data_IF_415100145576
#
_entry.id   IF_415100145576
#
_cell.length_a   1.000
_cell.length_b   1.000
_cell.length_c   1.000
_cell.angle_alpha   90.00
_cell.angle_beta   90.00
_cell.angle_gamma   90.00
#
_symmetry.space_group_name_H-M   'P 1'
#
loop_
_entity.id
_entity.type
_entity.pdbx_description
1 polymer ?
#
# COMPACT_ATOMS: atom_id res chain seq x y z
N UNK A 1 7.26 -21.36 -19.62
CA UNK A 1 6.82 -20.66 -18.42
C UNK A 1 7.10 -21.48 -17.20
N UNK A 2 7.71 -20.82 -16.18
CA UNK A 2 8.27 -21.53 -14.69
C UNK A 2 6.29 -21.42 -14.06
N UNK A 3 6.52 -22.67 -13.01
CA UNK A 3 5.29 -22.49 -12.51
C UNK A 3 4.73 -21.30 -11.56
N UNK A 4 6.09 -20.93 -11.35
CA UNK A 4 5.96 -19.47 -10.39
C UNK A 4 5.02 -18.22 -11.53
N UNK A 5 5.49 -17.98 -12.53
CA UNK A 5 4.80 -17.43 -13.69
C UNK A 5 3.61 -17.77 -14.03
N UNK A 6 2.80 -19.02 -14.04
CA UNK A 6 1.79 -19.60 -14.24
C UNK A 6 1.02 -19.11 -13.03
N UNK A 7 1.24 -19.48 -12.03
CA UNK A 7 0.34 -18.82 -10.74
C UNK A 7 0.63 -17.52 -10.47
N UNK A 8 1.38 -16.52 -10.81
CA UNK A 8 1.16 -15.16 -10.86
C UNK A 8 0.56 -14.77 -11.61
N UNK A 9 0.75 -15.46 -13.03
CA UNK A 9 0.00 -14.89 -13.82
C UNK A 9 -1.57 -14.70 -13.89
N UNK A 10 -1.90 -15.84 -12.95
CA UNK A 10 -3.40 -15.82 -12.37
C UNK A 10 -4.07 -14.38 -12.06
N UNK A 11 -3.21 -14.10 -10.55
CA UNK A 11 -2.94 -12.42 -10.81
C UNK A 11 -2.64 -11.48 -11.43
N UNK A 12 -1.73 -11.61 -11.86
CA UNK A 12 -1.63 -10.58 -12.98
C UNK A 12 -2.79 -10.14 -13.89
N UNK A 13 -3.21 -11.33 -14.76
CA UNK A 13 -4.61 -10.95 -15.33
C UNK A 13 -5.75 -10.82 -14.57
N UNK A 14 -6.21 -10.95 -13.34
CA UNK A 14 -6.58 -10.42 -12.21
C UNK A 14 -6.89 -8.67 -12.33
N UNK A 15 -5.68 -8.15 -12.38
CA UNK A 15 -5.40 -7.02 -12.59
C UNK A 15 -4.96 -6.52 -13.90
N UNK A 16 -5.36 -7.24 -14.86
CA UNK A 16 -5.37 -7.12 -16.87
C UNK A 16 -3.98 -6.45 -16.73
N UNK A 17 -2.59 -6.96 -15.74
CA UNK A 17 -1.25 -6.75 -16.43
C UNK A 17 -0.56 -8.00 -17.29
N UNK A 18 0.10 -7.74 -17.56
CA UNK A 18 0.64 -9.10 -18.86
C UNK A 18 1.69 -9.82 -17.64
N UNK A 19 2.19 -9.84 -16.81
CA UNK A 19 3.73 -10.64 -16.63
C UNK A 19 3.42 -10.36 -14.81
N UNK A 20 3.57 -11.82 -14.24
CA UNK A 20 3.58 -11.45 -13.16
C UNK A 20 4.69 -12.25 -12.32
N UNK A 21 5.60 -11.97 -11.15
CA UNK A 21 6.53 -12.82 -10.59
C UNK A 21 6.10 -12.96 -9.01
N UNK A 22 5.79 -14.08 -8.20
CA UNK A 22 5.77 -14.73 -6.98
C UNK A 22 7.16 -14.72 -6.07
N UNK A 23 7.41 -13.63 -4.90
CA UNK A 23 8.69 -13.32 -4.54
C UNK A 23 8.38 -13.61 -2.86
N UNK A 24 9.10 -13.94 -2.29
CA UNK A 24 9.08 -14.26 -0.57
C UNK A 24 8.60 -13.29 0.30
N UNK A 25 8.61 -12.19 -0.72
CA UNK A 25 7.44 -11.61 0.91
C UNK A 25 7.52 -9.57 0.10
N UNK A 26 6.14 -8.98 0.76
CA UNK A 26 5.77 -7.98 -0.01
C UNK A 26 7.45 -6.65 0.22
N UNK A 27 7.90 -6.94 1.01
CA UNK A 27 9.84 -6.33 0.72
C UNK A 27 10.49 -6.52 -0.17
N UNK A 28 10.10 -7.96 -0.69
CA UNK A 28 10.90 -8.35 -1.65
C UNK A 28 9.96 -7.60 -3.12
N UNK A 29 9.15 -7.97 -3.37
CA UNK A 29 8.60 -7.43 -4.35
C UNK A 29 9.25 -6.00 -4.22
N UNK A 30 8.88 -5.12 -3.48
CA UNK A 30 9.16 -3.54 -3.45
C UNK A 30 11.09 -3.47 -3.77
N UNK A 31 11.38 -4.32 -3.60
CA UNK A 31 12.99 -4.35 -3.68
C UNK A 31 13.59 -4.87 -4.71
N UNK A 32 12.44 -5.84 -5.69
CA UNK A 32 12.83 -6.30 -6.60
C UNK A 32 12.05 -5.41 -7.67
N UNK A 33 11.19 -4.54 -7.58
CA UNK A 33 10.56 -3.31 -8.64
C UNK A 33 11.62 -2.19 -8.56
N UNK A 34 12.23 -1.60 -7.59
CA UNK A 34 13.27 -0.58 -7.70
C UNK A 34 14.21 -1.54 -8.70
N UNK A 35 14.94 -2.53 -7.97
CA UNK A 35 16.13 -2.86 -9.34
C UNK A 35 15.69 -3.16 -10.64
N UNK A 36 14.45 -3.45 -11.18
CA UNK A 36 14.00 -3.83 -11.98
C UNK A 36 14.00 -2.11 -12.47
N UNK A 37 13.38 -1.21 -12.22
CA UNK A 37 13.05 -0.28 -12.34
C UNK A 37 14.52 0.41 -12.80
N UNK A 38 15.95 -0.12 -12.39
CA UNK A 38 17.06 0.54 -12.18
C UNK A 38 17.39 1.79 -11.58
N UNK A 39 17.09 1.74 -10.37
CA UNK A 39 16.80 2.45 -9.38
C UNK A 39 18.37 2.42 -8.54
N UNK A 40 19.17 3.76 -8.68
CA UNK A 40 20.91 2.82 -8.33
C UNK A 40 21.16 3.58 -6.93
N UNK A 41 22.19 3.67 -6.26
CA UNK A 41 22.93 4.16 -5.16
C UNK A 41 22.80 5.79 -5.57
N UNK A 42 22.17 6.63 -4.59
CA UNK A 42 21.90 7.85 -4.26
C UNK A 42 21.11 8.51 -4.93
N UNK A 43 20.13 7.59 -6.11
CA UNK A 43 18.83 7.44 -6.63
C UNK A 43 17.88 8.50 -5.54
N UNK A 44 17.01 9.54 -5.86
CA UNK A 44 15.82 9.90 -4.56
C UNK A 44 14.50 8.99 -5.05
N UNK A 45 13.72 8.41 -3.69
CA UNK A 45 12.66 7.59 -4.26
C UNK A 45 11.60 8.63 -3.50
N UNK A 46 10.47 8.60 -3.93
CA UNK A 46 9.60 9.43 -3.05
C UNK A 46 8.49 8.72 -2.42
N UNK A 47 8.40 8.53 -1.55
CA UNK A 47 7.59 8.04 -0.67
C UNK A 47 5.94 8.92 0.61
N UNK A 48 5.13 8.49 0.89
CA UNK A 48 4.16 8.63 1.88
C UNK A 48 4.43 8.69 3.03
N UNK A 49 4.57 9.61 3.87
CA UNK A 49 5.13 9.49 5.50
C UNK A 49 4.49 8.46 6.26
N UNK A 50 3.24 7.99 5.85
CA UNK A 50 2.56 7.47 6.41
C UNK A 50 2.70 5.86 5.87
N UNK A 51 3.46 5.35 5.40
CA UNK A 51 3.50 4.25 4.72
C UNK A 51 3.94 3.07 5.80
N UNK A 52 3.98 1.41 5.06
CA UNK A 52 5.03 0.93 6.09
C UNK A 52 6.48 0.90 6.06
N UNK A 53 6.97 0.44 7.44
CA UNK A 53 8.56 0.36 7.21
C UNK A 53 9.43 -0.46 6.24
N UNK A 54 8.73 -0.97 5.58
CA UNK A 54 9.10 -2.11 4.10
C UNK A 54 9.43 -1.33 3.27
N UNK A 55 8.89 0.05 3.18
CA UNK A 55 9.23 0.59 1.83
C UNK A 55 10.15 1.75 2.24
N UNK A 56 10.37 1.97 3.55
CA UNK A 56 11.90 2.51 3.92
C UNK A 56 13.21 1.42 3.39
N UNK A 57 13.11 0.55 4.14
CA UNK A 57 13.89 -1.06 4.01
C UNK A 57 14.09 -0.85 3.19
N UNK A 58 13.04 -1.59 1.40
CA UNK A 58 13.58 -1.84 0.33
C UNK A 58 14.48 -0.19 -0.48
N UNK A 59 14.04 0.77 0.06
CA UNK A 59 14.76 1.49 -0.51
C UNK A 59 16.45 1.87 0.00
N UNK A 60 16.36 1.48 1.06
CA UNK A 60 17.82 1.56 1.64
C UNK A 60 18.61 0.46 1.20
N UNK A 61 18.03 -0.75 0.73
CA UNK A 61 18.76 -2.17 0.05
C UNK A 61 19.23 -1.55 -1.43
N UNK A 62 18.71 -0.89 -1.71
CA UNK A 62 19.26 -0.87 -3.36
C UNK A 62 20.36 0.67 -3.10
N UNK A 63 19.98 1.24 -2.02
CA UNK A 63 21.31 2.15 -1.35
C UNK A 63 20.60 3.54 -1.82
N UNK A 64 19.25 3.82 -2.33
CA UNK A 64 18.81 4.69 -2.91
C UNK A 64 18.10 5.79 -1.48
N UNK A 65 17.90 7.24 -1.97
CA UNK A 65 17.54 8.13 -0.26
C UNK A 65 16.47 8.22 0.05
N UNK A 66 15.37 7.71 0.29
CA UNK A 66 14.00 7.56 0.72
C UNK A 66 13.61 9.64 0.74
N UNK A 67 12.59 9.60 0.37
CA UNK A 67 12.13 11.48 0.20
C UNK A 67 10.93 11.16 1.12
N UNK A 68 10.60 11.71 1.91
CA UNK A 68 9.21 11.39 3.07
C UNK A 68 8.47 12.63 2.55
N UNK A 69 6.61 12.08 2.25
CA UNK A 69 6.37 13.48 2.13
C UNK A 69 5.15 13.13 2.89
N UNK A 70 4.99 14.27 3.89
CA UNK A 70 3.38 13.89 4.98
C UNK A 70 2.54 15.15 3.97
N UNK A 71 1.86 14.34 3.76
CA UNK A 71 0.33 15.24 2.88
C UNK A 71 -0.43 16.16 3.31
N UNK A 72 -1.07 16.95 3.03
CA UNK A 72 -2.09 17.66 3.83
C UNK A 72 -3.25 17.02 3.57
N UNK A 73 -3.77 16.32 3.18
CA UNK A 73 -4.81 15.44 3.45
C UNK A 73 -4.91 13.91 4.25
N UNK A 74 -3.60 13.86 4.57
CA UNK A 74 -2.87 12.36 5.25
C UNK A 74 -3.00 10.98 4.42
N UNK A 75 -3.75 11.14 3.28
CA UNK A 75 -4.18 9.61 2.66
C UNK A 75 -2.96 9.77 1.64
N UNK A 76 -2.90 10.50 0.56
CA UNK A 76 -2.73 10.79 -0.59
C UNK A 76 -1.96 11.72 -0.76
N UNK A 77 -0.45 11.72 -1.90
CA UNK A 77 0.00 12.92 -2.07
C UNK A 77 -0.52 13.21 -3.65
N UNK A 78 -1.00 14.80 -3.55
CA UNK A 78 -1.64 15.23 -4.36
C UNK A 78 -0.58 15.28 -5.70
N UNK A 79 -1.49 15.82 -7.16
CA UNK A 79 -0.10 15.95 -7.99
C UNK A 79 0.30 17.22 -7.54
N UNK A 80 -0.76 18.35 -7.15
CA UNK A 80 0.47 19.53 -6.76
C UNK A 80 1.43 19.45 -5.81
N UNK A 81 1.48 18.50 -4.43
CA UNK A 81 2.39 18.29 -3.89
C UNK A 81 3.39 17.72 -4.60
N UNK A 82 3.33 16.80 -5.36
CA UNK A 82 4.39 16.19 -6.13
C UNK A 82 4.98 16.98 -6.51
N UNK A 83 4.24 18.08 -7.85
CA UNK A 83 4.76 19.23 -8.78
C UNK A 83 5.80 19.99 -7.96
N UNK A 84 5.35 20.13 -6.69
CA UNK A 84 6.22 21.05 -5.61
C UNK A 84 7.53 20.30 -5.43
N UNK A 85 7.50 19.09 -4.75
CA UNK A 85 8.71 18.48 -4.84
C UNK A 85 9.38 18.32 -6.00
N UNK A 86 9.27 17.92 -7.16
CA UNK A 86 10.03 17.67 -8.49
C UNK A 86 10.60 18.77 -8.77
N UNK A 87 10.06 20.41 -7.98
CA UNK A 87 10.40 21.36 -8.56
C UNK A 87 11.53 21.60 -7.88
N UNK A 88 12.15 21.25 -6.91
CA UNK A 88 13.00 21.48 -5.91
C UNK A 88 14.28 20.25 -5.51
N UNK A 89 13.73 19.00 -5.94
CA UNK A 89 14.22 18.13 -6.14
C UNK A 89 14.48 17.05 -7.20
N UNK A 90 15.45 16.16 -7.33
CA UNK A 90 15.62 15.87 -8.42
C UNK A 90 14.94 14.19 -8.16
N UNK A 91 13.57 13.75 -8.32
CA UNK A 91 13.13 12.67 -8.11
C UNK A 91 13.20 11.68 -9.18
N UNK A 92 14.05 9.95 -9.09
CA UNK A 92 13.98 9.33 -10.15
C UNK A 92 12.41 8.81 -10.32
N UNK A 93 12.02 8.26 -8.66
CA UNK A 93 10.44 6.81 -8.40
C UNK A 93 9.83 7.56 -7.57
N UNK A 94 8.79 7.22 -7.47
CA UNK A 94 7.98 7.48 -6.61
C UNK A 94 7.09 6.16 -6.76
N UNK A 95 6.77 5.70 -5.38
CA UNK A 95 6.29 4.61 -4.53
C UNK A 95 4.72 4.84 -4.19
N UNK A 96 4.11 4.53 -5.03
CA UNK A 96 2.28 5.40 -4.81
C UNK A 96 1.60 4.42 -4.05
N UNK A 97 1.36 4.46 -2.68
CA UNK A 97 1.20 3.81 -1.85
C UNK A 97 -0.41 3.79 -1.60
N UNK A 98 -1.36 2.56 -2.21
CA UNK A 98 -2.82 3.10 -1.67
C UNK A 98 -3.16 3.03 -0.37
N UNK A 99 -2.58 3.67 0.51
CA UNK A 99 -2.78 3.64 1.90
C UNK A 99 -4.08 3.12 2.84
N UNK A 100 -3.82 2.67 3.78
CA UNK A 100 -5.09 1.56 4.28
C UNK A 100 -6.41 0.86 3.53
N UNK A 101 -6.25 1.26 2.06
CA UNK A 101 -6.86 0.47 0.91
C UNK A 101 -7.39 2.18 0.23
N UNK A 102 -6.95 3.31 0.33
CA UNK A 102 -7.16 4.34 -0.28
C UNK A 102 -7.08 4.23 -1.66
N UNK A 103 -7.61 4.41 -2.36
CA UNK A 103 -6.80 5.09 -4.00
C UNK A 103 -6.49 6.05 -4.44
N UNK A 104 -4.77 6.01 -4.52
CA UNK A 104 -3.80 7.19 -5.04
C UNK A 104 -4.33 7.54 -6.45
N UNK A 105 -4.61 8.38 -6.84
CA UNK A 105 -4.90 8.78 -8.12
C UNK A 105 -3.25 8.72 -9.15
N UNK A 106 -2.71 7.50 -9.27
CA UNK A 106 -1.41 7.38 -9.67
C UNK A 106 -1.72 7.87 -12.00
N UNK A 107 -3.23 7.49 -12.00
CA UNK A 107 -3.34 8.74 -13.73
C UNK A 107 -2.99 9.71 -13.31
N UNK A 108 -3.79 10.51 -12.60
CA UNK A 108 -3.51 11.73 -12.64
C UNK A 108 -1.89 12.38 -12.91
N UNK A 109 -0.89 11.54 -11.78
CA UNK A 109 0.83 12.42 -11.78
C UNK A 109 0.95 11.24 -13.00
N UNK A 110 0.62 10.04 -13.53
CA UNK A 110 1.78 9.86 -14.64
C UNK A 110 1.12 10.74 -16.03
N UNK A 111 -0.46 11.43 -16.06
CA UNK A 111 -0.29 12.23 -16.92
C UNK A 111 0.54 13.52 -16.68
N UNK A 112 0.51 13.86 -16.02
CA UNK A 112 1.55 15.22 -15.18
C UNK A 112 2.52 14.93 -15.52
N UNK A 113 3.32 13.81 -15.01
CA UNK A 113 4.69 13.48 -15.12
C UNK A 113 5.02 12.63 -15.81
N UNK A 114 5.34 11.97 -16.93
CA UNK A 114 5.02 10.91 -18.02
C UNK A 114 6.05 10.41 -17.84
N UNK A 115 7.34 11.23 -17.60
CA UNK A 115 9.05 10.57 -17.22
C UNK A 115 9.08 10.23 -15.66
N UNK A 116 8.56 10.15 -14.61
CA UNK A 116 8.47 9.56 -13.52
C UNK A 116 8.48 8.18 -13.14
N UNK A 117 9.12 7.53 -13.09
CA UNK A 117 9.10 5.78 -12.81
C UNK A 117 7.93 5.80 -11.30
N UNK A 118 6.95 5.35 -11.68
CA UNK A 118 5.87 5.10 -10.63
C UNK A 118 5.32 3.07 -10.41
N UNK A 119 5.85 3.27 -9.11
CA UNK A 119 5.48 1.52 -8.34
C UNK A 119 4.10 1.72 -7.66
N UNK A 120 3.43 1.30 -7.81
CA UNK A 120 1.91 1.07 -7.03
C UNK A 120 2.22 0.21 -5.88
N UNK A 121 2.39 0.37 -4.76
CA UNK A 121 1.99 -0.72 -3.66
C UNK A 121 0.40 -1.02 -3.38
N UNK A 122 0.33 -2.21 -3.53
CA UNK A 122 -1.04 -2.44 -3.38
C UNK A 122 -1.58 -3.61 -2.20
N UNK A 123 -0.44 -3.50 -1.41
CA UNK A 123 -0.53 -4.66 -0.29
C UNK A 123 -1.64 -4.30 0.50
N UNK A 124 -2.09 -3.22 0.81
CA UNK A 124 -3.42 -2.81 1.48
C UNK A 124 -4.25 -2.86 0.68
N UNK A 125 -4.46 -2.93 -0.98
CA UNK A 125 -5.52 -2.70 -1.92
C UNK A 125 -5.38 -3.65 -2.53
N UNK A 126 -6.87 -4.15 -3.26
CA UNK A 126 -7.19 -5.25 -4.17
C UNK A 126 -8.54 -4.82 -4.61
N UNK A 127 -8.44 -5.48 -5.88
CA UNK A 127 -10.17 -5.61 -6.35
C UNK A 127 -10.49 -3.90 -6.88
N UNK A 128 -9.28 -3.15 -7.10
CA UNK A 128 -9.69 -2.19 -7.48
C UNK A 128 -9.78 -1.86 -9.09
N UNK A 129 -10.38 -2.13 -9.91
CA UNK A 129 -10.45 -2.62 -11.06
C UNK A 129 -11.38 -1.95 -12.62
N UNK A 130 -12.64 -1.51 -11.21
CA UNK A 130 -13.22 -0.72 -12.14
C UNK A 130 -13.08 0.71 -13.08
N UNK A 131 -13.15 1.21 -13.64
CA UNK A 131 -13.15 2.70 -14.13
C UNK A 131 -11.81 3.04 -14.50
N UNK A 132 -11.29 4.16 -15.26
CA UNK A 132 -10.10 4.26 -15.57
C UNK A 132 -8.73 4.89 -15.11
N UNK A 133 -8.96 4.35 -13.36
CA UNK A 133 -8.13 4.73 -12.05
C UNK A 133 -7.65 2.73 -12.38
N UNK A 134 -8.20 2.02 -12.97
CA UNK A 134 -7.43 0.38 -12.26
C UNK A 134 -5.75 0.45 -12.29
N UNK A 135 -5.81 -0.51 -11.31
CA UNK A 135 -4.38 -0.44 -10.79
C UNK A 135 -3.44 -1.20 -11.96
N UNK A 136 -2.13 -0.52 -12.17
CA UNK A 136 -1.01 -1.03 -13.30
C UNK A 136 -1.36 -0.46 -14.54
N UNK A 137 -2.10 0.16 -14.54
CA UNK A 137 -2.67 0.96 -15.97
C UNK A 137 -1.68 1.93 -16.45
N UNK A 138 -1.04 2.68 -15.40
CA UNK A 138 -0.42 4.22 -15.62
C UNK A 138 0.78 3.91 -14.57
N UNK A 139 0.68 3.12 -14.11
CA UNK A 139 2.41 2.99 -13.19
C UNK A 139 3.02 1.77 -14.40
N UNK A 140 4.20 1.58 -14.17
CA UNK A 140 5.27 0.90 -14.24
C UNK A 140 5.33 -0.67 -14.13
N UNK A 141 5.16 -0.68 -12.34
CA UNK A 141 5.20 -1.45 -11.68
C UNK A 141 4.46 -1.99 -10.87
N UNK A 142 3.48 -3.24 -10.48
CA UNK A 142 2.90 -3.28 -9.07
C UNK A 142 3.57 -4.31 -8.45
N UNK A 143 3.44 -3.81 -6.90
CA UNK A 143 3.72 -4.63 -5.88
C UNK A 143 2.45 -5.00 -5.31
N UNK A 144 2.90 -6.31 -4.66
CA UNK A 144 1.79 -6.67 -3.49
C UNK A 144 2.73 -7.89 -2.25
N UNK A 145 1.51 -7.93 -0.87
CA UNK A 145 1.91 -8.51 0.17
C UNK A 145 0.93 -9.67 0.53
N UNK A 146 1.30 -10.87 0.53
CA UNK A 146 0.12 -11.96 1.28
C UNK A 146 0.51 -12.48 2.68
N UNK A 147 1.03 -11.30 3.24
CA UNK A 147 0.53 -11.25 4.75
C UNK A 147 -0.84 -11.95 5.72
N UNK A 148 -0.79 -12.41 6.43
CA UNK A 148 -2.27 -12.77 6.82
C UNK A 148 -3.15 -11.78 6.67
N UNK A 149 -2.61 -10.00 7.29
CA UNK A 149 -3.66 -9.01 7.72
C UNK A 149 -3.76 -8.49 6.17
N UNK A 150 -3.72 -8.93 4.70
CA UNK A 150 -3.55 -8.40 3.67
C UNK A 150 -4.99 -9.11 3.04
N UNK A 151 -5.73 -8.70 2.09
CA UNK A 151 -7.04 -9.19 1.13
C UNK A 151 -6.11 -10.43 0.42
N UNK A 152 -4.93 -10.65 -0.18
CA UNK A 152 -4.47 -11.50 -0.77
C UNK A 152 -3.74 -12.32 0.74
N UNK A 153 -4.53 -12.34 1.22
CA UNK A 153 -4.14 -13.87 2.44
C UNK A 153 -3.20 -15.36 1.99
N UNK A 154 -2.35 -15.28 2.25
CA UNK A 154 -1.81 -16.78 1.92
C UNK A 154 -0.49 -16.81 3.36
N UNK A 155 -0.32 -15.95 4.22
CA UNK A 155 1.35 -15.88 5.13
C UNK A 155 2.31 -15.48 5.09
N UNK A 156 2.89 -15.73 3.79
CA UNK A 156 3.79 -15.29 3.14
C UNK A 156 4.08 -15.15 2.08
N UNK A 157 5.02 -14.18 1.51
CA UNK A 157 4.65 -14.54 0.09
C UNK A 157 4.53 -12.85 -0.24
N UNK A 158 5.11 -12.43 -1.92
CA UNK A 158 4.36 -10.80 -1.91
C UNK A 158 4.81 -11.37 -3.45
N UNK A 159 4.18 -10.62 -4.46
CA UNK A 159 4.37 -10.65 -5.35
C UNK A 159 4.55 -9.35 -6.60
N UNK A 160 5.28 -9.16 -7.39
CA UNK A 160 5.44 -7.77 -8.34
C UNK A 160 4.79 -8.31 -9.86
N UNK A 161 4.32 -7.02 -10.36
CA UNK A 161 4.08 -7.23 -11.94
C UNK A 161 4.10 -6.05 -12.37
N UNK A 162 4.08 -6.13 -13.68
CA UNK A 162 4.42 -5.27 -14.65
C UNK A 162 3.60 -6.16 -16.13
N UNK A 163 3.71 -4.65 -17.27
CA UNK A 163 3.38 -4.66 -19.03
C UNK A 163 4.45 -5.13 -19.54
N UNK A 164 5.76 -4.59 -18.63
CA UNK A 164 6.70 -4.66 -19.17
C UNK A 164 7.30 -6.34 -19.24
N UNK A 165 8.42 -6.51 -20.14
CA UNK A 165 9.17 -7.87 -19.97
C UNK A 165 9.80 -8.08 -18.42
N UNK A 166 9.91 -8.76 -17.41
CA UNK A 166 10.36 -8.71 -15.95
C UNK A 166 11.41 -10.20 -15.83
N UNK A 167 10.79 -11.11 -16.42
CA UNK A 167 11.44 -12.81 -16.46
C UNK A 167 12.97 -12.47 -16.52
N UNK A 168 13.22 -11.79 -17.35
CA UNK A 168 15.10 -11.98 -17.59
C UNK A 168 16.02 -11.64 -16.36
N UNK A 169 15.31 -10.39 -15.50
CA UNK A 169 16.25 -10.26 -14.00
C UNK A 169 16.01 -11.44 -12.91
N UNK A 170 14.37 -11.69 -13.38
CA UNK A 170 14.59 -12.55 -12.15
C UNK A 170 15.29 -14.41 -12.78
N UNK A 171 15.67 -14.37 -13.77
CA UNK A 171 16.23 -15.63 -14.03
C UNK A 171 17.52 -15.81 -13.78
N UNK A 172 18.39 -14.53 -14.44
CA UNK A 172 19.72 -14.19 -13.76
C UNK A 172 20.06 -14.05 -12.53
N UNK A 173 19.24 -13.15 -11.64
CA UNK A 173 19.34 -13.77 -10.17
C UNK A 173 19.18 -14.85 -9.36
N UNK A 174 18.27 -15.83 -9.84
CA UNK A 174 17.93 -17.26 -9.60
C UNK A 174 19.14 -18.13 -9.74
N UNK A 175 19.29 -17.55 -11.20
CA UNK A 175 20.64 -18.55 -11.60
C UNK A 175 21.93 -18.39 -10.42
N UNK A 176 22.44 -16.71 -10.12
CA UNK A 176 23.97 -16.01 -9.50
C UNK A 176 23.01 -16.36 -8.17
N UNK A 177 22.06 -16.45 -7.47
CA UNK A 177 21.77 -17.20 -6.38
C UNK A 177 21.65 -18.55 -5.64
N UNK A 178 21.94 -19.54 -6.94
CA UNK A 178 22.27 -21.14 -7.10
C UNK A 178 23.24 -21.30 -6.68
N UNK A 179 23.97 -20.43 -7.32
CA UNK A 179 25.56 -20.56 -7.48
C UNK A 179 26.41 -19.58 -6.52
N UNK A 180 25.98 -19.07 -5.84
CA UNK A 180 26.67 -18.09 -4.74
C UNK A 180 26.14 -18.28 -3.59
N UNK A 181 26.91 -19.07 -2.86
CA UNK A 181 26.24 -19.62 -1.52
C UNK A 181 26.36 -18.66 -0.12
N UNK A 182 26.43 -17.38 -0.39
CA UNK A 182 26.65 -16.66 0.53
C UNK A 182 25.69 -14.71 0.91
N UNK A 183 25.52 -14.42 -0.21
CA UNK A 183 24.85 -12.98 -0.41
C UNK A 183 24.11 -12.34 -1.22
N UNK A 184 23.10 -13.60 -2.25
CA UNK A 184 21.80 -13.03 -2.90
C UNK A 184 20.68 -13.30 -2.02
N UNK A 185 20.38 -13.43 -1.05
CA UNK A 185 19.30 -13.92 -0.21
C UNK A 185 17.90 -13.33 -0.90
N UNK A 186 18.40 -11.78 -1.29
CA UNK A 186 16.88 -11.15 -1.74
C UNK A 186 16.03 -11.37 -2.39
N UNK A 187 16.20 -12.50 -3.08
CA UNK A 187 15.66 -12.75 -4.57
C UNK A 187 15.07 -14.05 -4.91
N UNK A 188 14.99 -14.99 -3.60
CA UNK A 188 14.65 -16.40 -3.76
C UNK A 188 12.61 -16.19 -4.48
N UNK A 189 13.08 -16.51 -5.58
CA UNK A 189 11.51 -16.74 -5.62
C UNK A 189 11.14 -17.78 -5.39
N UNK A 190 9.45 -17.25 -4.49
CA UNK A 190 8.87 -18.27 -3.50
C UNK A 190 8.31 -19.87 -4.58
N UNK A 191 8.44 -20.90 -3.54
CA UNK A 191 8.52 -22.03 -3.70
C UNK A 191 6.65 -21.94 -3.74
N UNK A 192 5.70 -22.13 -4.74
CA UNK A 192 4.69 -21.46 -4.80
C UNK A 192 3.53 -22.97 -4.77
N UNK A 193 4.10 -23.78 -5.44
CA UNK A 193 3.16 -25.17 -5.48
C UNK A 193 2.18 -25.40 -4.59
N UNK A 194 2.18 -25.42 -3.26
CA UNK A 194 0.76 -25.24 -2.75
C UNK A 194 -0.26 -24.25 -2.45
N UNK A 195 0.20 -23.21 -3.28
CA UNK A 195 -0.70 -21.72 -3.29
C UNK A 195 -1.47 -21.47 -3.92
N UNK A 196 -2.84 -22.45 -3.94
CA UNK A 196 -4.32 -22.06 -4.98
C UNK A 196 -4.29 -20.64 -5.02
N UNK A 197 -3.44 -19.79 -6.29
CA UNK A 197 -3.62 -18.07 -6.80
C UNK A 197 -5.25 -18.59 -7.07
N UNK A 198 -6.22 -19.00 -7.74
CA UNK A 198 -8.14 -19.06 -8.05
C UNK A 198 -8.40 -18.75 -6.58
N UNK A 199 -8.20 -19.60 -5.62
CA UNK A 199 -8.57 -19.60 -4.43
C UNK A 199 -8.24 -17.74 -3.50
N UNK A 200 -7.41 -17.57 -4.20
CA UNK A 200 -6.20 -17.10 -3.23
C UNK A 200 -7.47 -15.43 -3.67
N UNK A 201 -7.68 -15.00 -5.11
CA UNK A 201 -8.17 -14.06 -5.87
C UNK A 201 -9.84 -13.98 -5.04
N UNK A 202 -10.47 -15.33 -5.02
CA UNK A 202 -11.68 -15.41 -4.65
C UNK A 202 -11.99 -14.82 -3.01
N UNK A 203 -10.83 -15.25 -2.80
CA UNK A 203 -11.21 -14.98 -0.72
C UNK A 203 -10.96 -13.69 -0.71
N UNK A 204 -10.08 -13.21 -1.56
CA UNK A 204 -9.55 -11.50 -1.45
C UNK A 204 -10.82 -10.41 -1.83
N UNK A 205 -11.25 -10.81 -3.00
CA UNK A 205 -12.73 -10.11 -2.97
C UNK A 205 -13.68 -10.43 -2.14
N UNK A 206 -13.95 -11.57 -1.75
CA UNK A 206 -14.47 -11.57 -0.59
C UNK A 206 -14.23 -10.78 0.55
N UNK A 207 -13.32 -10.70 0.47
CA UNK A 207 -12.66 -9.91 1.97
C UNK A 207 -12.47 -8.93 1.62
N UNK A 208 -12.65 -7.94 0.21
CA UNK A 208 -12.74 -6.51 -0.05
C UNK A 208 -14.16 -5.96 -0.13
N UNK A 209 -15.21 -6.92 -0.66
CA UNK A 209 -16.50 -6.76 -1.07
C UNK A 209 -17.06 -6.64 1.16
N UNK A 210 -16.38 -7.23 1.87
CA UNK A 210 -16.68 -6.86 3.32
C UNK A 210 -16.09 -5.78 3.82
N UNK A 211 -15.23 -5.55 3.27
CA UNK A 211 -14.58 -4.49 3.64
C UNK A 211 -15.16 -3.06 3.20
N UNK A 212 -15.70 -2.96 2.21
CA UNK A 212 -16.54 -1.55 1.80
C UNK A 212 -17.77 -1.94 2.07
N UNK A 213 -18.32 -2.98 2.22
CA UNK A 213 -19.59 -3.14 3.10
C UNK A 213 -19.55 -2.61 4.94
N UNK A 214 -18.38 -2.36 5.19
CA UNK A 214 -17.80 -2.09 6.72
C UNK A 214 -17.73 -0.55 6.94
N UNK A 215 -16.80 -0.08 5.69
CA UNK A 215 -16.59 1.14 5.65
C UNK A 215 -18.01 2.37 5.04
N UNK A 216 -18.60 1.54 4.10
CA UNK A 216 -19.96 2.43 4.18
C UNK A 216 -20.35 2.36 5.21
N UNK A 217 -21.32 1.46 6.13
CA UNK A 217 -21.47 1.77 7.56
C UNK A 217 -21.09 2.82 8.47
N UNK A 218 -19.48 2.56 8.70
CA UNK A 218 -18.84 3.60 9.12
C UNK A 218 -19.14 4.86 9.01
N UNK A 219 -19.11 5.10 7.57
CA UNK A 219 -18.83 6.54 7.24
C UNK A 219 -20.64 7.30 7.17
N UNK A 220 -21.80 6.35 7.29
CA UNK A 220 -23.10 7.10 7.70
C UNK A 220 -22.62 6.98 9.24
N UNK A 221 -22.02 6.34 10.02
CA UNK A 221 -22.02 6.28 11.52
C UNK A 221 -21.19 8.20 11.57
N UNK A 222 -20.12 7.91 11.16
CA UNK A 222 -19.23 9.61 11.22
C UNK A 222 -19.63 10.52 10.45
N UNK A 223 -20.74 10.53 9.29
CA UNK A 223 -21.07 11.66 8.59
C UNK A 223 -21.43 12.70 9.54
N UNK A 224 -21.00 14.25 9.07
CA UNK A 224 -21.87 15.01 9.62
C UNK A 224 -21.92 15.41 11.17
N UNK A 225 -20.63 14.07 11.67
CA UNK A 225 -20.26 14.53 13.49
C UNK A 225 -18.90 15.51 13.02
N UNK A 226 -19.21 16.64 13.75
CA UNK A 226 -17.42 17.96 14.00
C UNK A 226 -16.61 17.12 14.57
N UNK A 227 -16.68 16.36 15.42
CA UNK A 227 -15.28 15.38 16.07
C UNK A 227 -14.70 14.77 15.06
N UNK A 228 -14.88 14.70 14.28
CA UNK A 228 -14.35 13.31 13.38
C UNK A 228 -14.46 14.13 12.16
N UNK A 229 -13.19 13.36 11.62
CA UNK A 229 -12.97 13.99 9.52
C UNK A 229 -12.71 12.50 9.06
N UNK A 230 -13.13 12.15 8.38
CA UNK A 230 -13.35 10.27 7.69
C UNK A 230 -12.94 10.86 6.14
N UNK A 231 -12.49 10.39 5.01
CA UNK A 231 -12.40 10.17 3.66
C UNK A 231 -13.64 10.22 2.86
N UNK A 232 -13.66 11.63 2.08
CA UNK A 232 -14.84 11.38 1.42
C UNK A 232 -14.42 11.77 -0.28
N UNK A 233 -13.18 11.85 -0.43
CA UNK A 233 -12.96 11.72 -1.67
C UNK A 233 -14.16 11.01 -3.15
N UNK A 234 -14.07 11.62 -4.00
CA UNK A 234 -14.56 11.04 -5.47
C UNK A 234 -14.33 9.48 -5.30
N UNK A 235 -12.75 9.42 -5.34
CA UNK A 235 -12.48 7.98 -5.53
C UNK A 235 -12.74 7.24 -3.96
N UNK A 236 -13.52 7.53 -3.23
CA UNK A 236 -13.33 6.34 -1.87
C UNK A 236 -14.40 5.55 -2.37
N UNK A 237 -15.50 5.26 -3.30
CA UNK A 237 -15.99 4.35 -3.60
C UNK A 237 -15.80 3.43 -4.39
N UNK A 238 -14.01 3.21 -4.67
CA UNK A 238 -13.48 2.53 -5.52
C UNK A 238 -12.79 1.89 -4.21
N UNK A 239 -11.66 2.07 -3.40
CA UNK A 239 -11.40 2.37 -2.33
C UNK A 239 -11.70 0.55 -1.91
N UNK A 240 -10.40 -0.29 -1.21
CA UNK A 240 -10.81 -1.35 -0.60
C UNK A 240 -10.76 -1.49 0.67
N UNK A 241 -10.18 -0.87 1.27
CA UNK A 241 -10.99 -0.13 2.64
C UNK A 241 -10.04 -1.08 3.87
N UNK A 242 -8.91 -1.43 3.02
CA UNK A 242 -8.14 -2.37 4.30
C UNK A 242 -8.05 -1.80 5.76
N UNK A 243 -7.75 -0.77 6.28
CA UNK A 243 -8.61 0.07 7.13
C UNK A 243 -9.45 1.15 7.17
N UNK A 244 -10.29 1.48 8.34
CA UNK A 244 -10.86 2.53 7.72
C UNK A 244 -10.33 4.01 8.64
N UNK A 245 -9.85 4.63 8.48
CA UNK A 245 -9.47 5.76 9.13
C UNK A 245 -10.19 7.06 9.53
N UNK A 246 -9.95 7.44 10.95
CA UNK A 246 -11.14 8.64 11.42
C UNK A 246 -9.94 9.15 12.16
N UNK A 247 -10.19 10.77 11.62
CA UNK A 247 -9.17 11.36 12.30
C UNK A 247 -9.87 12.42 13.46
N UNK A 248 -9.38 12.54 14.48
CA UNK A 248 -10.37 13.09 15.36
C UNK A 248 -9.60 14.57 15.97
N UNK A 249 -10.24 15.54 15.69
CA UNK A 249 -10.62 17.09 15.70
C UNK A 249 -10.06 17.50 16.66
N UNK A 250 -10.77 16.92 17.76
CA UNK A 250 -9.81 17.46 19.15
C UNK A 250 -9.55 16.70 20.06
N UNK A 251 -8.52 16.57 20.71
CA UNK A 251 -8.07 15.61 21.77
C UNK A 251 -9.16 15.28 22.87
N UNK A 252 -9.61 16.10 22.75
CA UNK A 252 -10.80 15.94 24.24
C UNK A 252 -11.97 14.79 23.88
N UNK A 253 -12.09 14.58 22.00
CA UNK A 253 -12.84 13.55 22.38
C UNK A 253 -12.16 12.25 21.90
N UNK A 254 -10.98 11.91 22.35
CA UNK A 254 -10.30 10.32 22.14
C UNK A 254 -10.74 9.50 22.89
N UNK A 255 -11.32 10.07 24.15
CA UNK A 255 -11.70 9.41 25.71
C UNK A 255 -13.56 8.68 25.31
N UNK A 256 -14.23 9.52 24.31
CA UNK A 256 -15.28 9.41 23.74
C UNK A 256 -15.27 8.58 22.27
N UNK A 257 -14.29 8.76 21.87
CA UNK A 257 -14.36 7.47 20.27
C UNK A 257 -13.95 6.57 21.03
N UNK A 258 -13.21 5.98 21.92
CA UNK A 258 -12.55 4.87 22.84
C UNK A 258 -14.11 3.94 23.14
N UNK A 259 -14.40 4.72 24.45
CA UNK A 259 -15.63 4.27 25.01
C UNK A 259 -16.53 3.63 24.03
N UNK A 260 -17.15 4.66 22.71
CA UNK A 260 -17.73 4.02 21.41
C UNK A 260 -17.66 2.50 20.90
N UNK A 261 -16.34 2.55 21.11
CA UNK A 261 -15.74 1.58 19.69
C UNK A 261 -16.04 0.70 20.78
N UNK A 262 -15.14 0.37 22.19
CA UNK A 262 -15.29 -0.73 23.45
C UNK A 262 -16.68 -1.28 23.41
N UNK A 263 -17.86 -0.32 24.07
CA UNK A 263 -18.93 -0.75 24.39
C UNK A 263 -19.46 -1.38 23.06
N UNK A 264 -19.42 -1.07 21.72
CA UNK A 264 -19.95 -2.01 20.81
C UNK A 264 -19.31 -3.13 19.88
N UNK A 265 -17.74 -3.17 20.70
CA UNK A 265 -17.13 -4.28 20.46
C UNK A 265 -16.70 -3.91 18.85
N UNK A 266 -15.67 -2.95 18.60
CA UNK A 266 -15.48 -2.37 17.28
C UNK A 266 -14.18 -2.22 17.34
N UNK A 267 -13.49 -3.27 16.49
CA UNK A 267 -11.80 -3.54 17.06
C UNK A 267 -11.30 -2.51 15.98
N UNK A 268 -10.08 -1.72 16.46
CA UNK A 268 -9.83 -0.31 16.12
C UNK A 268 -8.05 -0.28 16.94
N UNK A 269 -7.33 0.10 16.15
CA UNK A 269 -5.60 0.60 16.21
C UNK A 269 -5.71 1.83 16.65
N UNK A 270 -5.26 2.83 17.62
CA UNK A 270 -4.45 3.93 18.02
C UNK A 270 -3.00 4.14 15.95
N UNK A 271 -3.05 5.36 15.86
CA UNK A 271 -1.96 5.52 15.48
C UNK A 271 -0.93 5.16 15.74
N UNK A 272 0.71 4.95 15.14
CA UNK A 272 1.90 4.81 15.66
C UNK A 272 2.55 5.82 16.72
N UNK A 273 3.02 5.41 17.98
CA UNK A 273 3.52 6.49 18.79
C UNK A 273 4.63 7.56 17.67
N UNK A 274 5.20 6.99 16.88
CA UNK A 274 6.16 6.85 16.02
C UNK A 274 5.33 6.62 14.31
N UNK A 275 5.77 7.62 13.23
CA UNK A 275 5.02 7.02 12.19
C UNK A 275 7.17 6.70 11.68
N UNK A 276 7.03 6.02 10.66
CA UNK A 276 8.25 5.67 9.66
C UNK A 276 9.53 6.59 9.88
N UNK A 277 9.00 7.94 9.61
CA UNK A 277 10.00 8.68 9.07
C UNK A 277 10.28 9.50 10.78
N UNK A 278 9.69 9.45 12.10
CA UNK A 278 9.95 9.61 13.62
C UNK A 278 10.91 8.37 14.25
N UNK A 279 11.07 7.62 13.72
CA UNK A 279 11.79 6.52 13.81
C UNK A 279 13.41 6.86 14.04
N UNK A 280 14.11 6.28 15.49
CA UNK A 280 15.60 7.13 15.36
C UNK A 280 16.18 6.24 14.92
N UNK A 281 16.11 5.30 14.50
CA UNK A 281 16.98 4.38 12.91
C UNK A 281 16.35 5.33 11.44
N UNK A 282 15.50 5.71 11.38
CA UNK A 282 15.39 5.96 10.46
C UNK A 282 16.24 7.46 9.92
N UNK A 283 15.65 8.53 11.22
CA UNK A 283 16.39 9.93 11.41
C UNK A 283 17.96 9.13 11.35
N UNK A 284 18.75 8.68 11.88
CA UNK A 284 20.25 8.63 11.78
C UNK A 284 20.67 8.13 10.60
N UNK A 285 19.82 8.14 9.38
CA UNK A 285 20.07 8.06 8.01
C UNK A 285 19.95 9.57 7.16
N UNK A 286 19.67 10.38 8.32
CA UNK A 286 18.71 11.43 7.86
C UNK A 286 18.06 12.05 6.48
N UNK A 287 17.05 11.43 6.68
CA UNK A 287 16.40 11.12 5.44
C UNK A 287 15.36 13.05 4.80
N UNK A 288 15.36 13.24 3.66
CA UNK A 288 14.33 14.52 3.57
C UNK A 288 12.91 13.91 3.78
N UNK A 289 12.37 14.90 4.86
CA UNK A 289 11.16 15.02 4.98
C UNK A 289 10.12 16.13 4.89
N UNK A 290 9.43 16.65 3.86
CA UNK A 290 8.71 17.20 3.26
C UNK A 290 7.69 17.52 3.48
N UNK A 291 7.18 18.31 4.17
CA UNK A 291 5.83 18.55 5.02
C UNK A 291 4.50 19.40 4.20
N UNK A 292 3.51 19.02 3.92
CA UNK A 292 2.54 20.06 3.46
C UNK A 292 1.25 20.01 4.53
N UNK A 293 1.41 19.05 5.03
CA UNK A 293 0.24 18.67 6.40
C UNK A 293 1.02 18.17 7.59
N UNK A 294 -0.17 18.81 8.70
CA UNK A 294 0.14 18.21 10.06
C UNK A 294 0.10 17.16 10.60
N UNK A 295 0.70 16.15 11.32
CA UNK A 295 0.34 14.74 12.12
C UNK A 295 -0.92 15.06 12.52
N UNK A 296 -2.31 14.52 12.43
CA UNK A 296 -3.17 14.73 12.82
C UNK A 296 -3.96 13.41 14.28
N UNK A 297 -4.40 13.12 15.10
CA UNK A 297 -4.67 12.53 15.48
C UNK A 297 -5.79 11.50 15.11
N UNK A 298 -5.24 10.23 14.64
CA UNK A 298 -6.29 8.94 14.27
C UNK A 298 -6.45 8.22 14.56
N UNK A 299 -7.29 7.36 14.56
CA UNK A 299 -7.67 6.13 14.43
C UNK A 299 -8.25 4.75 13.89
N UNK A 300 -7.28 3.81 13.55
CA UNK A 300 -7.59 2.77 12.30
C UNK A 300 -8.94 1.69 12.45
N UNK A 301 -9.93 2.28 12.22
CA UNK A 301 -11.00 0.76 12.16
C UNK A 301 -10.38 -0.51 11.52
N UNK A 302 -10.48 -2.25 12.12
CA UNK A 302 -9.94 -2.85 11.16
C UNK A 302 -10.70 -3.53 10.63
N UNK A 303 -11.12 -2.80 9.55
CA UNK A 303 -12.71 -3.00 8.71
C UNK A 303 -12.59 -5.27 8.34
N UNK A 304 -11.62 -5.60 8.25
CA UNK A 304 -11.52 -7.19 7.56
C UNK A 304 -11.75 -7.78 9.05
N UNK A 305 -11.28 -7.52 10.38
CA UNK A 305 -11.85 -8.42 11.19
C UNK A 305 -13.26 -7.66 12.27
N UNK A 306 -13.64 -6.98 11.90
CA UNK A 306 -15.21 -6.44 12.70
C UNK A 306 -15.96 -6.65 12.09
N UNK A 307 -16.81 -7.76 12.59
CA UNK A 307 -18.27 -8.55 12.07
C UNK A 307 -19.51 -7.17 11.63
N UNK A 308 -20.03 -7.47 10.48
CA UNK A 308 -20.61 -6.08 9.92
C UNK A 308 -22.13 -6.15 10.51
N UNK A 309 -22.49 -7.07 11.56
CA UNK A 309 -23.73 -7.03 12.68
C UNK A 309 -23.34 -6.13 13.21
N UNK A 310 -22.25 -6.19 14.03
CA UNK A 310 -21.69 -5.28 15.18
C UNK A 310 -21.97 -3.77 14.53
N UNK A 311 -21.32 -3.38 13.28
CA UNK A 311 -20.87 -2.29 12.75
C UNK A 311 -22.35 -1.59 12.67
N UNK A 312 -23.34 -2.70 12.07
CA UNK A 312 -24.68 -2.26 11.62
C UNK A 312 -25.40 -1.66 13.37
N UNK A 313 -25.55 -2.51 14.23
CA UNK A 313 -25.60 -2.03 15.29
C UNK A 313 -25.04 -0.60 16.15
N UNK A 314 -24.11 -0.44 15.52
CA UNK A 314 -23.58 0.71 16.07
C UNK A 314 -24.07 2.20 15.55
N UNK A 315 -24.43 1.84 14.08
CA UNK A 315 -24.94 2.52 12.93
C UNK A 315 -26.51 3.24 13.65
N UNK A 316 -27.32 1.86 14.19
CA UNK A 316 -28.77 2.15 14.82
C UNK A 316 -28.96 2.30 16.18
N UNK A 317 -27.38 2.36 16.89
CA UNK A 317 -27.83 3.04 18.19
C UNK A 317 -27.52 4.55 18.65
N UNK A 318 -26.97 5.37 17.15
CA UNK A 318 -27.28 6.50 16.78
C UNK A 318 -28.49 7.37 16.20
#
# INVERSE_FOLDING_TARGET
MTRNEEKANVLAEHLGIKNGIIVNSGTIALLSALKVANIKPGDNVLINGYCCYSLFEAIMNVGANPIFVIPKDFYNISVDEIRKVLNENEIKCFIATHQYGIVQDVKAIKEEFPELIIIEDIAQAWNIQENELGIGKYSDYVVTSFGLSKALSYGQAGAIFSNKDIRQYFDFHDKESRNSSRFLLPYVLYDCDNVNTEQLVINANNTVDKQRTIAGLLKEYFDNDEKYIIYKDKNSQLSSWHKFPVIITNPNYVNEFERIMQDNGILFQWQNEKEVWELDMVKSYSPKIIEFGEKPIYALIRTKQNDVEKVKSLVRSR
#
